data_IF_976931986354
#
_entry.id   IF_976931986354
#
_cell.length_a   1.000
_cell.length_b   1.000
_cell.length_c   1.000
_cell.angle_alpha   90.00
_cell.angle_beta   90.00
_cell.angle_gamma   90.00
#
_symmetry.space_group_name_H-M   'P 1'
#
loop_
_entity.id
_entity.type
_entity.pdbx_description
1 polymer ?
#
# COMPACT_ATOMS: atom_id res chain seq x y z
N UNK A 1 0.56 17.88 5.21
CA UNK A 1 -0.55 17.25 3.72
C UNK A 1 -2.09 17.82 4.26
N UNK A 2 -2.62 18.46 3.51
CA UNK A 2 -4.06 18.62 3.93
C UNK A 2 -5.29 16.64 3.20
N UNK A 3 -5.85 16.73 3.80
CA UNK A 3 -6.58 15.56 3.97
C UNK A 3 -8.28 15.64 2.91
N UNK A 4 -8.40 16.87 2.58
CA UNK A 4 -9.73 16.86 1.07
C UNK A 4 -9.03 16.11 0.37
N UNK A 5 -7.46 17.20 0.04
CA UNK A 5 -6.87 16.48 -0.72
C UNK A 5 -6.76 15.02 -1.50
N UNK A 6 -6.17 14.29 -0.33
CA UNK A 6 -5.78 12.87 -0.36
C UNK A 6 -7.30 12.50 -0.64
N UNK A 7 -8.20 12.52 0.23
CA UNK A 7 -9.76 11.86 -0.45
C UNK A 7 -10.06 12.50 -1.42
N UNK A 8 -10.25 13.41 -2.36
CA UNK A 8 -10.11 13.40 -3.71
C UNK A 8 -9.53 12.83 -4.47
N UNK A 9 -8.09 12.83 -4.61
CA UNK A 9 -7.22 12.00 -5.07
C UNK A 9 -7.42 10.47 -5.29
N UNK A 10 -8.03 9.85 -3.99
CA UNK A 10 -8.28 8.46 -3.84
C UNK A 10 -9.70 8.25 -4.50
N UNK A 11 -10.66 9.31 -4.10
CA UNK A 11 -12.07 9.16 -5.16
C UNK A 11 -11.82 8.92 -6.29
N UNK A 12 -10.91 9.61 -7.07
CA UNK A 12 -10.84 10.03 -8.85
C UNK A 12 -9.98 8.73 -9.20
N UNK A 13 -8.79 8.59 -8.56
CA UNK A 13 -7.84 8.05 -9.07
C UNK A 13 -8.56 5.93 -8.99
N UNK A 14 -9.27 6.02 -7.46
CA UNK A 14 -9.62 4.89 -7.70
C UNK A 14 -11.23 4.33 -8.60
N UNK A 15 -11.75 5.23 -9.06
CA UNK A 15 -13.13 5.34 -9.59
C UNK A 15 -12.03 5.13 -11.93
N UNK A 16 -11.17 5.60 -11.68
CA UNK A 16 -10.98 5.84 -12.86
C UNK A 16 -10.28 4.09 -13.02
N UNK A 17 -9.16 3.94 -12.17
CA UNK A 17 -8.85 2.20 -12.48
C UNK A 17 -9.94 1.28 -12.68
N UNK A 18 -11.19 1.64 -11.51
CA UNK A 18 -12.04 0.66 -11.50
C UNK A 18 -12.69 0.57 -12.88
N UNK A 19 -12.59 1.99 -13.22
CA UNK A 19 -13.21 2.06 -15.07
C UNK A 19 -12.47 1.29 -15.86
N UNK A 20 -11.21 1.54 -15.66
CA UNK A 20 -10.27 1.18 -17.04
C UNK A 20 -10.26 -0.40 -16.84
N UNK A 21 -10.02 -1.15 -16.08
CA UNK A 21 -10.15 -2.68 -15.53
C UNK A 21 -11.80 -3.37 -15.97
N UNK A 22 -13.06 -2.66 -16.37
CA UNK A 22 -13.98 -2.81 -16.04
C UNK A 22 -14.89 -2.35 -17.46
N UNK A 23 -14.05 -1.89 -17.86
CA UNK A 23 -14.40 -1.10 -19.61
C UNK A 23 -14.37 -2.11 -20.81
N UNK A 24 -14.24 -3.40 -20.70
CA UNK A 24 -14.28 -4.81 -21.55
C UNK A 24 -15.77 -5.09 -21.83
N UNK A 25 -16.09 -5.05 -23.00
CA UNK A 25 -17.48 -4.89 -23.20
C UNK A 25 -18.22 -6.44 -22.85
N UNK A 26 -17.58 -7.84 -22.65
CA UNK A 26 -17.80 -9.02 -22.25
C UNK A 26 -17.85 -9.00 -20.88
N UNK A 27 -17.52 -8.32 -20.15
CA UNK A 27 -17.60 -8.44 -18.59
C UNK A 27 -18.36 -8.59 -17.50
N UNK A 28 -19.03 -8.96 -16.97
CA UNK A 28 -20.25 -8.91 -15.33
C UNK A 28 -19.81 -8.11 -14.71
N UNK A 29 -19.40 -6.78 -15.35
CA UNK A 29 -18.71 -5.77 -14.41
C UNK A 29 -19.94 -4.51 -14.37
N UNK A 30 -20.71 -4.59 -14.59
CA UNK A 30 -22.08 -3.40 -14.81
C UNK A 30 -22.27 -2.29 -13.69
N UNK A 31 -22.06 -2.95 -12.25
CA UNK A 31 -22.17 -2.38 -11.47
C UNK A 31 -21.02 -1.49 -11.04
N UNK A 32 -19.95 -2.09 -11.18
CA UNK A 32 -18.78 -1.45 -10.36
C UNK A 32 -18.32 -0.59 -11.39
N UNK A 33 -18.71 -0.49 -12.73
CA UNK A 33 -18.51 0.77 -13.64
C UNK A 33 -19.58 1.95 -13.34
N UNK A 34 -20.86 1.79 -12.98
CA UNK A 34 -22.12 2.43 -12.18
C UNK A 34 -21.42 2.92 -11.21
N UNK A 35 -20.84 2.07 -10.31
CA UNK A 35 -20.60 3.10 -9.05
C UNK A 35 -19.17 3.77 -9.22
N UNK A 36 -18.28 3.44 -10.12
CA UNK A 36 -17.33 4.06 -10.57
C UNK A 36 -17.46 5.56 -10.55
N UNK A 37 -18.87 6.05 -12.13
CA UNK A 37 -19.11 6.76 -12.60
C UNK A 37 -19.86 7.84 -11.45
N UNK A 38 -20.74 6.97 -10.57
CA UNK A 38 -21.33 7.94 -9.74
C UNK A 38 -20.66 8.68 -8.97
N UNK A 39 -19.32 7.73 -8.41
CA UNK A 39 -17.98 8.55 -7.09
C UNK A 39 -17.80 9.90 -8.11
N UNK A 40 -17.43 9.70 -9.41
CA UNK A 40 -16.85 10.46 -10.65
C UNK A 40 -17.64 11.77 -10.60
N UNK A 41 -19.12 11.35 -11.36
CA UNK A 41 -20.10 12.64 -10.96
C UNK A 41 -20.42 13.45 -9.60
N UNK A 42 -20.76 12.50 -8.62
CA UNK A 42 -20.78 12.98 -7.08
C UNK A 42 -18.97 14.40 -6.93
N UNK A 43 -18.11 13.46 -7.10
CA UNK A 43 -17.00 14.30 -6.29
C UNK A 43 -16.60 15.27 -7.42
N UNK A 44 -17.04 15.09 -9.03
CA UNK A 44 -17.28 16.79 -9.65
C UNK A 44 -18.09 17.66 -9.48
N UNK A 45 -19.32 17.23 -9.16
CA UNK A 45 -20.18 18.45 -8.94
C UNK A 45 -19.93 19.21 -7.72
N UNK A 46 -19.69 18.24 -6.63
CA UNK A 46 -18.79 18.62 -4.95
C UNK A 46 -17.14 19.54 -5.67
N UNK A 47 -16.90 19.34 -6.27
CA UNK A 47 -15.83 20.28 -6.82
C UNK A 47 -16.29 21.59 -7.28
N UNK A 48 -17.42 21.58 -7.98
CA UNK A 48 -17.71 22.85 -8.92
C UNK A 48 -19.28 23.70 -7.98
N UNK A 49 -19.78 23.09 -7.02
CA UNK A 49 -20.13 22.90 -5.71
C UNK A 49 -19.57 24.42 -5.09
N UNK A 50 -19.03 23.31 -3.99
CA UNK A 50 -18.08 23.49 -3.04
C UNK A 50 -16.64 23.00 -2.90
N UNK A 51 -15.41 23.43 -3.76
CA UNK A 51 -13.67 23.36 -3.96
C UNK A 51 -13.70 22.74 -2.40
N UNK A 52 -13.61 23.61 -1.27
CA UNK A 52 -13.52 23.03 -0.21
C UNK A 52 -13.88 21.65 0.90
N UNK A 53 -15.13 21.22 0.38
CA UNK A 53 -15.71 20.02 0.41
C UNK A 53 -15.71 19.03 -0.12
N UNK A 54 -15.07 19.10 -1.45
CA UNK A 54 -15.04 18.10 -2.63
C UNK A 54 -14.16 17.21 -2.55
N UNK A 55 -13.31 16.90 -1.27
CA UNK A 55 -12.71 16.07 -1.08
C UNK A 55 -13.22 15.20 -0.32
N UNK A 56 -14.16 15.53 0.74
CA UNK A 56 -14.77 14.92 2.19
C UNK A 56 -15.73 14.29 1.20
N UNK A 57 -16.92 14.52 0.46
CA UNK A 57 -17.59 14.46 -0.65
C UNK A 57 -17.46 13.40 -1.69
N UNK A 58 -16.58 13.55 -2.17
CA UNK A 58 -16.06 12.34 -2.93
C UNK A 58 -15.80 11.15 -2.62
N UNK A 59 -14.75 11.43 -1.51
CA UNK A 59 -14.42 10.19 -0.71
C UNK A 59 -15.42 9.75 0.08
N UNK A 60 -16.32 9.89 0.60
CA UNK A 60 -17.27 9.50 1.59
C UNK A 60 -18.06 9.02 0.33
N UNK A 61 -18.87 9.20 -0.91
CA UNK A 61 -19.30 8.23 -2.06
C UNK A 61 -18.21 7.23 -2.46
N UNK A 62 -17.12 7.67 -2.71
CA UNK A 62 -16.01 6.75 -2.84
C UNK A 62 -15.64 5.16 -1.43
N UNK A 63 -15.60 5.82 -0.29
CA UNK A 63 -15.52 4.67 0.90
C UNK A 63 -17.28 3.96 0.63
N UNK A 64 -18.63 4.45 0.61
CA UNK A 64 -19.23 3.83 0.57
C UNK A 64 -19.54 3.20 -0.69
N UNK A 65 -19.23 3.14 -1.96
CA UNK A 65 -19.73 2.47 -3.23
C UNK A 65 -19.02 1.79 -3.67
N UNK A 66 -17.30 2.30 -3.47
CA UNK A 66 -16.11 1.54 -3.66
C UNK A 66 -15.36 0.46 -2.67
N UNK A 67 -14.81 1.31 -2.05
CA UNK A 67 -14.19 0.82 -0.41
C UNK A 67 -14.64 -0.28 0.19
N UNK A 68 -15.83 -0.15 0.68
CA UNK A 68 -16.81 -0.91 1.67
C UNK A 68 -17.20 -2.24 0.92
N UNK A 69 -17.60 -1.75 -0.22
CA UNK A 69 -18.13 -3.17 -0.91
C UNK A 69 -17.01 -4.41 -1.29
N UNK A 70 -15.97 -3.43 -1.45
CA UNK A 70 -14.82 -4.32 -2.30
C UNK A 70 -14.36 -5.15 -1.00
N UNK A 71 -13.79 -4.72 -0.01
CA UNK A 71 -13.44 -4.90 1.37
C UNK A 71 -14.43 -6.14 1.53
N UNK A 72 -15.71 -6.08 2.01
CA UNK A 72 -16.64 -6.81 1.97
C UNK A 72 -16.91 -8.42 1.44
N UNK A 73 -16.78 -7.76 -0.23
CA UNK A 73 -16.57 -8.72 -1.23
C UNK A 73 -15.45 -9.96 -0.89
N UNK A 74 -14.29 -9.47 -0.21
CA UNK A 74 -12.99 -10.14 -0.04
C UNK A 74 -13.14 -10.89 1.03
N UNK A 75 -13.94 -10.40 2.42
CA UNK A 75 -13.99 -11.34 3.30
C UNK A 75 -15.25 -12.42 3.41
N UNK A 76 -16.58 -11.86 2.49
CA UNK A 76 -17.21 -12.73 1.68
C UNK A 76 -16.50 -14.10 1.36
N UNK A 77 -15.36 -13.81 0.12
CA UNK A 77 -14.47 -15.11 -0.55
C UNK A 77 -13.85 -15.71 0.54
N UNK A 78 -13.33 -14.79 1.70
CA UNK A 78 -12.11 -15.40 2.62
C UNK A 78 -13.48 -16.36 3.39
N UNK A 79 -14.49 -15.98 3.87
CA UNK A 79 -15.28 -17.22 4.72
C UNK A 79 -15.82 -17.98 3.91
N UNK A 80 -16.17 -18.23 2.73
CA UNK A 80 -16.45 -19.27 1.83
C UNK A 80 -15.41 -20.23 1.55
N UNK A 81 -14.31 -19.92 1.78
CA UNK A 81 -12.78 -20.25 1.37
C UNK A 81 -12.76 -21.11 2.72
N UNK A 82 -12.68 -20.54 3.76
CA UNK A 82 -13.08 -21.37 4.76
C UNK A 82 -14.48 -22.68 5.50
N UNK A 83 -15.17 -22.44 4.51
CA UNK A 83 -16.66 -23.20 3.96
C UNK A 83 -17.30 -23.22 5.64
N UNK A 84 -17.29 -21.42 5.97
CA UNK A 84 -18.22 -21.36 6.31
C UNK A 84 -19.46 -20.18 5.30
N UNK A 85 -20.13 -21.16 4.80
CA UNK A 85 -20.99 -20.74 4.07
C UNK A 85 -22.38 -19.50 4.32
N UNK A 86 -22.95 -20.30 5.76
CA UNK A 86 -23.82 -19.30 6.07
C UNK A 86 -23.65 -17.73 6.24
N UNK A 87 -22.08 -17.81 7.29
CA UNK A 87 -21.74 -16.19 7.44
C UNK A 87 -21.40 -15.79 6.79
N UNK A 88 -20.82 -16.25 5.19
CA UNK A 88 -20.48 -15.77 3.67
C UNK A 88 -22.21 -15.12 3.09
N UNK A 89 -22.81 -16.08 3.37
CA UNK A 89 -24.23 -15.64 2.57
C UNK A 89 -24.89 -14.41 3.47
N UNK A 90 -25.03 -14.02 4.96
CA UNK A 90 -25.09 -13.12 5.45
C UNK A 90 -24.72 -11.21 5.20
N UNK A 91 -23.52 -12.05 4.87
CA UNK A 91 -22.71 -11.00 4.49
C UNK A 91 -23.02 -10.40 2.62
N UNK A 92 -23.36 -11.37 2.16
CA UNK A 92 -23.46 -11.34 0.98
C UNK A 92 -24.97 -10.48 0.60
N UNK A 93 -25.51 -10.88 1.36
CA UNK A 93 -27.07 -10.21 1.44
C UNK A 93 -26.87 -8.52 2.18
N UNK A 94 -26.08 -8.44 3.19
CA UNK A 94 -25.59 -7.12 3.54
C UNK A 94 -25.17 -6.17 2.30
N UNK A 95 -24.26 -6.65 1.61
CA UNK A 95 -23.22 -6.25 0.59
C UNK A 95 -24.54 -5.97 -0.46
N UNK A 96 -25.32 -6.55 -0.52
CA UNK A 96 -26.55 -6.67 -1.43
C UNK A 96 -27.10 -5.21 -1.79
N UNK A 97 -27.65 -4.33 -0.60
CA UNK A 97 -27.78 -3.15 -0.37
C UNK A 97 -26.90 -2.24 -0.62
N UNK A 98 -25.62 -2.15 -0.55
CA UNK A 98 -24.90 -1.60 -1.37
C UNK A 98 -24.49 -1.45 -2.34
N UNK A 99 -24.51 -2.81 -3.14
CA UNK A 99 -24.08 -3.48 -4.22
C UNK A 99 -24.94 -3.91 -5.07
N UNK A 100 -26.07 -3.69 -5.31
CA UNK A 100 -27.17 -4.33 -6.05
C UNK A 100 -26.89 -5.07 -7.21
N UNK A 101 -26.02 -6.19 -7.88
CA UNK A 101 -25.65 -5.93 -8.91
C UNK A 101 -26.79 -7.72 -9.30
N UNK A 102 -26.18 -7.91 -10.54
CA UNK A 102 -26.59 -9.43 -10.80
C UNK A 102 -25.49 -10.45 -10.68
N UNK A 103 -24.35 -10.31 -10.67
CA UNK A 103 -23.03 -10.72 -10.29
C UNK A 103 -23.08 -11.06 -8.61
N UNK A 104 -23.96 -9.90 -7.84
CA UNK A 104 -23.88 -10.35 -6.27
C UNK A 104 -24.79 -11.27 -6.32
N UNK A 105 -26.15 -11.46 -7.02
CA UNK A 105 -27.13 -12.17 -6.85
C UNK A 105 -27.21 -13.82 -7.14
N UNK A 106 -25.74 -13.97 -8.21
CA UNK A 106 -25.63 -15.17 -8.60
C UNK A 106 -24.31 -15.60 -7.42
N UNK A 107 -23.85 -15.18 -7.45
CA UNK A 107 -23.03 -15.54 -6.15
C UNK A 107 -23.78 -16.08 -4.87
N UNK A 108 -24.60 -14.89 -4.35
CA UNK A 108 -25.55 -15.42 -3.49
C UNK A 108 -26.35 -16.35 -3.24
N UNK A 109 -26.72 -17.20 -4.43
CA UNK A 109 -27.61 -18.30 -5.19
C UNK A 109 -26.00 -19.37 -4.89
N UNK A 110 -25.22 -19.23 -5.40
CA UNK A 110 -24.49 -20.40 -5.11
C UNK A 110 -23.74 -20.48 -4.02
N UNK A 111 -23.54 -19.44 -3.09
CA UNK A 111 -23.77 -20.07 -1.61
C UNK A 111 -24.59 -20.51 -1.04
N UNK A 112 -26.07 -20.21 -1.11
CA UNK A 112 -26.80 -20.50 -0.69
C UNK A 112 -27.04 -22.30 -1.02
N UNK A 113 -26.56 -23.01 -1.89
CA UNK A 113 -26.21 -24.33 -3.14
C UNK A 113 -24.92 -24.76 -2.17
N UNK A 114 -24.40 -24.05 -1.92
CA UNK A 114 -23.11 -24.47 -1.18
C UNK A 114 -23.07 -24.89 0.53
N UNK A 115 -24.17 -23.62 1.11
CA UNK A 115 -25.08 -24.03 2.34
C UNK A 115 -26.03 -25.29 2.40
N UNK A 116 -26.48 -25.71 1.41
CA UNK A 116 -27.41 -26.70 1.45
C UNK A 116 -26.89 -27.90 1.20
N UNK A 117 -25.75 -28.27 0.35
CA UNK A 117 -24.96 -29.24 0.21
C UNK A 117 -23.81 -29.62 1.19
N UNK A 118 -23.72 -28.62 2.26
CA UNK A 118 -22.48 -29.09 3.21
C UNK A 118 -23.59 -29.17 4.55
N UNK A 119 -24.87 -28.84 4.64
CA UNK A 119 -25.93 -29.66 5.59
C UNK A 119 -26.38 -30.64 5.01
N UNK A 120 -26.54 -31.38 4.02
CA UNK A 120 -26.83 -32.43 3.56
C UNK A 120 -25.64 -34.08 3.87
N UNK A 121 -24.25 -33.36 3.75
CA UNK A 121 -22.92 -34.01 3.79
C UNK A 121 -23.24 -34.25 5.57
N UNK A 122 -23.73 -33.18 6.15
CA UNK A 122 -23.42 -32.95 7.61
C UNK A 122 -24.69 -34.20 8.33
N UNK A 123 -25.81 -34.44 7.62
CA UNK A 123 -26.99 -35.22 7.99
C UNK A 123 -26.02 -36.81 7.92
N UNK A 124 -25.18 -36.80 6.69
CA UNK A 124 -25.40 -38.44 6.30
C UNK A 124 -23.70 -38.64 6.79
N UNK A 125 -22.82 -37.58 7.77
CA UNK A 125 -21.64 -37.87 8.33
C UNK A 125 -21.60 -38.29 9.37
N UNK A 126 -22.34 -39.32 10.26
CA UNK A 126 -22.73 -39.61 11.32
C UNK A 126 -21.54 -40.90 11.80
N UNK A 127 -20.88 -40.72 10.87
CA UNK A 127 -18.98 -41.36 10.70
C UNK A 127 -17.73 -40.82 10.91
N UNK A 128 -17.93 -40.99 11.96
CA UNK A 128 -16.36 -39.94 12.37
C UNK A 128 -14.98 -40.45 11.57
N UNK A 129 -14.90 -40.01 10.36
CA UNK A 129 -14.03 -40.17 9.80
C UNK A 129 -12.96 -38.64 9.97
N UNK A 130 -11.84 -39.33 11.08
CA UNK A 130 -10.73 -37.87 11.26
C UNK A 130 -9.98 -36.97 9.90
N UNK A 131 -10.05 -36.80 9.48
CA UNK A 131 -9.59 -35.63 8.89
C UNK A 131 -9.61 -34.36 9.35
N UNK A 132 -9.00 -34.10 10.22
CA UNK A 132 -8.72 -32.62 10.30
C UNK A 132 -8.11 -31.75 9.36
N UNK A 133 -8.78 -31.09 8.72
CA UNK A 133 -8.68 -30.29 7.95
C UNK A 133 -7.88 -29.06 8.57
N UNK A 134 -6.35 -29.13 8.32
CA UNK A 134 -5.25 -27.95 9.25
C UNK A 134 -5.68 -26.64 8.75
N UNK A 135 -6.17 -25.95 9.64
CA UNK A 135 -6.87 -24.72 9.48
C UNK A 135 -5.82 -23.95 9.11
N UNK A 136 -5.43 -22.77 8.46
CA UNK A 136 -3.94 -21.99 7.90
C UNK A 136 -3.78 -21.15 9.08
N UNK A 137 -2.43 -21.30 9.87
CA UNK A 137 -2.44 -20.71 11.07
C UNK A 137 -2.23 -19.60 10.27
N UNK A 138 -2.64 -18.13 11.14
CA UNK A 138 -2.23 -16.95 10.65
C UNK A 138 -1.39 -16.85 11.61
N UNK A 139 -0.16 -16.97 10.75
CA UNK A 139 1.30 -16.15 11.36
C UNK A 139 0.85 -14.60 11.12
N UNK A 140 0.64 -13.60 12.06
CA UNK A 140 0.36 -12.20 12.78
C UNK A 140 1.64 -11.76 11.37
N UNK A 141 1.34 -10.89 10.57
CA UNK A 141 2.67 -10.59 9.65
C UNK A 141 4.23 -9.93 9.84
N UNK A 142 3.62 -9.29 11.15
CA UNK A 142 4.34 -8.51 11.94
C UNK A 142 5.45 -9.79 12.75
N UNK A 143 5.03 -10.42 13.27
CA UNK A 143 5.80 -11.73 14.13
C UNK A 143 7.10 -12.03 13.22
N UNK A 144 6.94 -12.40 11.62
CA UNK A 144 7.66 -12.24 10.87
C UNK A 144 8.55 -11.57 9.99
N UNK A 145 8.15 -9.93 10.31
CA UNK A 145 9.14 -8.82 10.05
C UNK A 145 9.12 -8.08 10.83
N UNK A 146 10.50 -8.67 12.21
CA UNK A 146 11.04 -7.86 13.07
C UNK A 146 11.57 -5.89 12.42
N UNK A 147 12.00 -6.31 11.40
CA UNK A 147 12.81 -4.70 11.15
C UNK A 147 11.52 -3.73 10.93
N UNK A 148 10.63 -4.19 9.80
CA UNK A 148 9.86 -4.02 9.83
C UNK A 148 9.07 -3.09 11.03
N UNK A 149 8.65 -3.71 11.92
CA UNK A 149 8.42 -3.44 13.41
C UNK A 149 8.95 -2.47 14.07
N UNK A 150 10.63 -2.62 14.35
CA UNK A 150 10.98 -1.68 15.02
C UNK A 150 10.92 -0.64 13.97
N UNK A 151 11.35 -0.32 12.86
CA UNK A 151 11.17 0.85 12.18
C UNK A 151 10.03 1.50 11.77
N UNK A 152 8.14 0.44 12.22
CA UNK A 152 7.51 1.42 12.53
C UNK A 152 7.20 1.66 13.90
N UNK A 153 8.19 1.41 14.77
CA UNK A 153 7.86 1.91 16.07
C UNK A 153 8.97 3.08 16.37
N UNK A 154 10.33 2.74 15.58
CA UNK A 154 11.06 4.10 15.83
C UNK A 154 10.05 4.96 15.06
N UNK A 155 9.92 5.37 13.70
CA UNK A 155 9.04 6.46 13.46
C UNK A 155 7.91 7.07 13.95
N UNK A 156 6.98 6.00 14.81
CA UNK A 156 6.27 6.70 15.73
C UNK A 156 7.07 7.21 16.97
N UNK A 157 7.88 6.47 17.99
CA UNK A 157 8.78 7.31 18.41
C UNK A 157 9.56 8.75 18.20
N UNK A 158 9.69 8.75 17.15
CA UNK A 158 10.25 10.07 16.78
C UNK A 158 9.18 11.10 16.00
N UNK A 159 8.09 10.53 15.73
CA UNK A 159 7.23 11.93 15.56
C UNK A 159 7.04 11.98 17.35
N UNK A 160 6.82 11.39 18.41
CA UNK A 160 6.25 11.74 19.60
C UNK A 160 7.53 12.83 19.95
N UNK A 161 8.20 12.56 19.57
CA UNK A 161 9.46 13.54 19.97
C UNK A 161 9.32 15.03 19.25
N UNK A 162 8.98 15.28 17.85
CA UNK A 162 8.68 16.25 17.12
C UNK A 162 7.67 16.59 18.13
N UNK A 163 6.52 16.38 18.63
CA UNK A 163 5.37 16.75 19.49
C UNK A 163 6.42 17.57 20.88
N UNK A 164 6.96 16.70 21.45
CA UNK A 164 7.50 17.15 22.37
C UNK A 164 8.44 18.58 22.28
N UNK A 165 8.62 18.89 21.04
CA UNK A 165 9.77 19.82 20.86
C UNK A 165 8.97 21.32 20.23
N UNK A 166 7.56 20.99 19.57
CA UNK A 166 6.87 21.86 19.25
C UNK A 166 6.01 21.81 18.61
N UNK A 167 5.39 22.52 17.40
CA UNK A 167 4.48 22.09 16.75
C UNK A 167 4.92 21.12 15.74
N UNK A 168 4.24 19.69 15.65
CA UNK A 168 4.33 18.86 14.92
C UNK A 168 4.33 19.02 13.03
N UNK A 169 3.99 20.12 12.97
CA UNK A 169 3.84 20.63 11.47
C UNK A 169 4.29 22.04 11.01
N UNK A 170 4.89 22.48 12.31
CA UNK A 170 5.74 23.48 11.53
C UNK A 170 7.69 23.48 11.17
N UNK A 171 7.33 23.91 9.83
CA UNK A 171 8.59 24.16 9.39
C UNK A 171 9.90 24.15 9.95
N UNK A 172 9.65 25.13 10.73
CA UNK A 172 11.24 25.47 11.37
C UNK A 172 11.63 24.52 12.96
N UNK A 173 10.45 24.01 13.19
CA UNK A 173 10.65 22.65 14.51
C UNK A 173 11.32 21.70 13.58
N UNK A 174 10.68 21.35 12.14
CA UNK A 174 11.39 20.12 11.54
C UNK A 174 12.48 20.83 10.90
N UNK A 175 13.05 21.69 10.97
CA UNK A 175 14.15 21.80 10.51
C UNK A 175 15.44 21.84 11.37
N UNK A 176 14.53 22.21 12.35
CA UNK A 176 15.80 22.64 13.50
C UNK A 176 16.09 20.85 14.23
N UNK A 177 15.45 19.85 14.19
CA UNK A 177 15.33 18.48 14.54
C UNK A 177 15.73 17.61 13.54
N UNK A 178 15.96 18.05 12.55
CA UNK A 178 17.10 17.58 11.34
C UNK A 178 16.57 17.34 9.96
N UNK A 179 14.87 17.56 9.43
CA UNK A 179 14.73 18.11 8.38
C UNK A 179 15.81 18.02 7.32
N UNK A 180 15.97 17.81 6.09
CA UNK A 180 16.94 17.65 4.89
C UNK A 180 16.85 19.07 3.82
N UNK A 181 17.85 20.01 3.86
CA UNK A 181 17.63 21.12 2.88
C UNK A 181 18.78 20.64 2.37
N UNK A 182 19.40 21.17 1.08
CA UNK A 182 20.22 21.40 0.01
C UNK A 182 21.66 22.35 0.97
N UNK A 183 21.03 23.31 1.36
CA UNK A 183 22.05 24.51 1.61
C UNK A 183 22.91 23.53 2.89
N UNK A 184 21.65 23.44 4.18
CA UNK A 184 22.44 22.55 5.17
C UNK A 184 23.55 21.39 4.94
N UNK A 185 23.07 20.60 4.37
CA UNK A 185 24.16 19.65 3.23
C UNK A 185 25.37 19.97 3.02
N UNK A 186 24.94 21.20 1.60
CA UNK A 186 26.18 21.65 1.01
C UNK A 186 27.13 22.87 1.56
N UNK A 187 26.77 23.58 2.02
CA UNK A 187 27.01 24.56 2.85
C UNK A 187 27.81 24.50 4.20
N UNK A 188 26.72 23.99 5.04
CA UNK A 188 27.09 24.30 6.47
C UNK A 188 27.74 22.33 6.61
N UNK A 189 27.69 21.28 6.14
CA UNK A 189 27.68 19.74 5.95
C UNK A 189 27.78 19.35 7.22
N UNK A 190 26.07 19.54 7.07
CA UNK A 190 24.95 18.82 8.31
C UNK A 190 24.57 17.64 7.27
N UNK A 191 25.56 16.54 7.32
CA UNK A 191 25.45 15.13 6.17
C UNK A 191 24.49 14.53 7.35
N UNK A 192 24.40 14.65 8.25
CA UNK A 192 23.39 13.57 9.55
C UNK A 192 22.07 13.95 9.27
N UNK A 193 21.61 15.14 8.89
CA UNK A 193 19.95 15.54 7.74
C UNK A 193 19.91 14.13 6.83
N UNK A 194 20.57 13.85 6.18
CA UNK A 194 20.62 13.29 4.90
C UNK A 194 19.55 12.01 6.09
N UNK A 195 20.05 11.16 7.17
CA UNK A 195 19.26 10.11 8.08
C UNK A 195 18.58 10.26 9.04
N UNK A 196 18.54 11.96 9.64
CA UNK A 196 17.67 12.25 10.44
C UNK A 196 15.92 12.36 9.69
N UNK A 197 16.14 12.51 8.16
CA UNK A 197 15.10 13.24 7.98
C UNK A 197 14.09 11.78 7.34
N UNK A 198 15.01 10.59 7.59
CA UNK A 198 14.02 9.40 7.10
C UNK A 198 13.03 8.92 8.32
N UNK A 199 13.16 9.48 9.24
CA UNK A 199 12.45 9.16 10.49
C UNK A 199 10.89 10.45 10.91
N UNK A 200 11.63 11.97 10.50
CA UNK A 200 10.90 12.91 10.69
C UNK A 200 9.35 13.27 9.66
N UNK A 201 7.99 13.45 10.10
CA UNK A 201 7.48 13.61 9.80
C UNK A 201 6.23 14.99 9.97
N UNK A 202 5.87 15.46 8.77
CA UNK A 202 5.27 16.64 8.67
C UNK A 202 3.50 16.48 9.04
N UNK A 203 3.37 16.04 10.31
CA UNK A 203 1.41 16.20 10.27
C UNK A 203 1.38 14.41 10.82
N UNK A 204 0.67 13.76 11.55
CA UNK A 204 -0.03 12.90 11.40
C UNK A 204 -0.38 11.85 10.50
N UNK A 205 -0.88 12.41 9.60
CA UNK A 205 -1.94 11.98 8.18
C UNK A 205 -0.34 11.25 7.60
N UNK A 206 0.55 11.86 7.21
CA UNK A 206 1.80 12.12 6.95
C UNK A 206 2.27 10.49 7.78
N UNK A 207 2.83 10.57 8.62
CA UNK A 207 3.11 9.29 9.65
C UNK A 207 2.20 8.20 9.17
N UNK A 208 0.96 8.47 9.13
CA UNK A 208 0.00 7.50 9.26
C UNK A 208 0.01 6.83 7.81
N UNK A 209 0.22 7.09 6.66
CA UNK A 209 0.37 6.67 5.71
C UNK A 209 1.65 6.08 5.67
N UNK A 210 2.80 6.53 5.98
CA UNK A 210 4.26 6.02 5.68
C UNK A 210 4.44 4.83 6.69
N UNK A 211 3.62 4.52 7.66
CA UNK A 211 3.50 3.48 8.54
C UNK A 211 2.65 2.05 8.04
N UNK A 212 1.73 2.40 7.39
CA UNK A 212 0.52 1.87 6.43
C UNK A 212 1.33 1.14 5.06
N UNK A 213 2.26 2.09 4.49
CA UNK A 213 2.65 1.60 3.30
C UNK A 213 3.88 0.39 3.71
N UNK A 214 4.63 0.99 4.90
CA UNK A 214 5.53 -0.10 5.39
C UNK A 214 4.91 -1.07 6.05
N UNK A 215 4.42 -1.06 6.80
CA UNK A 215 3.31 -2.44 7.00
C UNK A 215 2.55 -3.27 5.54
N UNK A 216 2.41 -2.55 4.92
CA UNK A 216 1.95 -3.48 4.14
C UNK A 216 2.81 -3.95 2.97
N UNK A 217 3.71 -2.94 2.73
CA UNK A 217 5.07 -3.66 1.61
C UNK A 217 6.40 -3.99 1.87
N UNK A 218 6.32 -3.74 2.92
CA UNK A 218 7.74 -4.40 4.07
C UNK A 218 7.92 -5.92 4.26
N UNK A 219 7.04 -6.07 4.93
CA UNK A 219 6.78 -7.66 5.57
C UNK A 219 6.96 -9.08 4.31
N UNK A 220 6.52 -8.67 3.54
CA UNK A 220 6.45 -9.25 2.08
C UNK A 220 8.08 -9.55 1.49
N UNK A 221 8.82 -8.06 1.84
CA UNK A 221 10.12 -8.43 1.29
C UNK A 221 11.00 -8.71 2.42
N UNK A 222 11.23 -8.22 3.65
CA UNK A 222 11.94 -8.62 4.13
C UNK A 222 12.29 -10.54 4.19
N UNK A 223 10.78 -10.91 4.90
CA UNK A 223 10.76 -12.46 4.27
C UNK A 223 11.50 -12.81 3.32
N UNK A 224 11.42 -12.16 2.33
CA UNK A 224 12.14 -12.68 1.08
C UNK A 224 13.90 -12.54 0.51
N UNK A 225 14.31 -11.67 1.67
CA UNK A 225 15.75 -11.29 1.49
C UNK A 225 16.22 -11.11 2.98
N UNK A 226 15.41 -11.81 4.19
CA UNK A 226 15.89 -11.37 5.33
C UNK A 226 15.85 -10.09 5.85
N UNK A 227 15.86 -10.14 7.10
CA UNK A 227 16.02 -8.85 8.33
C UNK A 227 16.61 -8.00 7.83
N UNK A 228 18.40 -8.44 7.84
CA UNK A 228 19.54 -7.67 7.87
C UNK A 228 19.63 -6.91 6.59
N UNK A 229 19.26 -7.93 5.24
CA UNK A 229 19.28 -7.09 3.53
C UNK A 229 18.07 -6.06 3.91
N UNK A 230 17.05 -6.27 4.47
CA UNK A 230 15.82 -5.17 4.55
C UNK A 230 16.27 -3.92 4.90
N UNK A 231 17.04 -4.29 6.02
CA UNK A 231 17.37 -2.88 7.33
C UNK A 231 18.01 -1.91 6.10
N UNK A 232 19.43 -2.85 5.85
CA UNK A 232 20.38 -1.94 4.92
C UNK A 232 19.37 -1.25 3.69
N UNK A 233 18.94 -2.26 2.66
CA UNK A 233 18.05 -1.87 1.80
C UNK A 233 17.23 -0.51 2.23
N UNK A 234 16.44 -0.46 2.93
CA UNK A 234 15.62 0.86 3.09
C UNK A 234 16.58 2.22 3.64
N UNK A 235 17.61 1.90 4.20
CA UNK A 235 18.74 2.89 4.56
C UNK A 235 18.98 3.69 3.52
N UNK A 236 20.30 2.34 2.77
CA UNK A 236 20.53 2.62 1.31
C UNK A 236 19.98 3.85 0.49
N UNK A 237 17.75 2.67 -0.08
CA UNK A 237 16.90 3.94 -0.29
C UNK A 237 16.85 5.02 0.16
N UNK A 238 16.72 5.54 1.46
CA UNK A 238 16.72 6.64 2.09
C UNK A 238 17.53 7.77 1.75
N UNK A 239 19.12 7.41 2.35
CA UNK A 239 20.30 7.95 2.21
C UNK A 239 20.26 8.25 0.61
N UNK A 240 19.81 7.33 -0.30
CA UNK A 240 20.17 8.04 -1.51
C UNK A 240 18.56 8.46 -2.36
N UNK A 241 17.59 8.39 -1.94
CA UNK A 241 16.74 9.47 -2.05
C UNK A 241 16.94 11.08 -1.30
N UNK A 242 17.58 11.24 -0.31
CA UNK A 242 17.69 12.21 -0.44
C UNK A 242 18.96 13.22 -0.50
N UNK A 243 20.26 12.06 -1.12
CA UNK A 243 21.20 12.97 -1.49
C UNK A 243 21.04 12.27 -3.10
N UNK A 244 20.26 12.17 -4.14
CA UNK A 244 19.75 12.30 -5.08
C UNK A 244 18.98 14.20 -5.14
N UNK A 245 18.29 14.18 -4.23
CA UNK A 245 17.09 15.59 -4.01
C UNK A 245 18.21 16.64 -4.07
N UNK A 246 19.11 16.45 -3.36
CA UNK A 246 20.72 17.75 -2.72
C UNK A 246 20.89 17.49 -3.91
N UNK A 247 21.47 16.11 -5.08
CA UNK A 247 22.48 16.35 -5.89
C UNK A 247 21.30 17.36 -7.25
N UNK A 248 20.44 16.95 -7.14
CA UNK A 248 19.30 17.61 -8.50
C UNK A 248 18.93 18.80 -7.99
N UNK A 249 18.93 19.13 -6.75
CA UNK A 249 19.03 20.62 -6.71
C UNK A 249 20.59 21.52 -6.86
N UNK A 250 21.38 21.01 -6.40
CA UNK A 250 22.78 21.37 -7.14
C UNK A 250 22.95 21.83 -8.58
N UNK A 251 22.35 21.13 -9.18
CA UNK A 251 22.81 21.32 -10.92
C UNK A 251 21.01 21.45 -11.51
N UNK A 252 19.90 22.45 -10.78
CA UNK A 252 18.85 23.33 -11.19
C UNK A 252 18.05 22.68 -11.50
N UNK A 253 17.39 20.96 -11.23
CA UNK A 253 16.47 20.33 -11.46
C UNK A 253 15.88 20.33 -10.68
N UNK A 254 15.72 20.57 -9.59
CA UNK A 254 14.41 20.81 -8.41
C UNK A 254 14.50 21.94 -7.60
N UNK A 255 13.63 22.69 -7.01
CA UNK A 255 13.75 23.68 -6.75
C UNK A 255 14.06 22.91 -4.89
N UNK A 256 14.77 23.98 -3.96
CA UNK A 256 15.14 24.32 -2.77
C UNK A 256 13.79 23.67 -2.14
N UNK A 257 13.33 22.59 -1.37
CA UNK A 257 12.63 22.02 -0.33
C UNK A 257 13.42 21.31 1.04
N UNK A 258 12.65 21.69 2.23
CA UNK A 258 12.53 20.71 2.85
C UNK A 258 12.07 19.34 2.37
N UNK A 259 12.89 18.22 3.08
CA UNK A 259 12.24 17.21 2.79
C UNK A 259 12.69 15.89 3.81
N UNK A 260 11.26 15.48 4.50
CA UNK A 260 11.41 14.53 5.79
C UNK A 260 10.74 13.42 4.95
N UNK A 261 10.53 12.23 5.79
CA UNK A 261 9.68 11.16 6.02
C UNK A 261 10.29 10.11 5.49
N UNK A 262 9.67 8.75 5.89
CA UNK A 262 10.00 7.43 5.68
C UNK A 262 9.47 6.79 3.91
N UNK A 263 9.18 7.89 3.34
CA UNK A 263 8.47 7.71 1.10
C UNK A 263 9.94 7.26 0.95
N UNK A 264 11.17 7.75 0.90
CA UNK A 264 11.52 7.54 -0.13
C UNK A 264 12.41 6.40 0.21
N UNK A 265 12.58 5.78 1.48
CA UNK A 265 12.61 4.74 1.74
C UNK A 265 11.51 3.67 1.14
N UNK A 266 10.83 3.75 1.53
CA UNK A 266 9.27 2.68 1.26
C UNK A 266 9.09 2.74 -0.43
N UNK A 267 9.59 3.83 -1.38
CA UNK A 267 9.72 3.82 -2.64
C UNK A 267 11.18 2.64 -2.87
N UNK A 268 11.94 2.89 -2.23
CA UNK A 268 12.98 2.07 -2.15
C UNK A 268 12.68 0.54 -2.09
N UNK A 269 11.87 -0.15 -1.01
CA UNK A 269 11.33 -1.53 -0.94
C UNK A 269 10.14 -1.52 -2.28
N UNK A 270 9.43 -0.70 -2.62
CA UNK A 270 9.00 -0.63 -4.26
C UNK A 270 9.99 -1.07 -5.22
N UNK A 271 10.88 -0.45 -5.37
CA UNK A 271 12.15 -0.60 -6.29
C UNK A 271 12.98 -1.82 -6.24
N UNK A 272 13.00 -2.41 -5.27
CA UNK A 272 13.83 -3.42 -4.16
C UNK A 272 12.86 -4.57 -4.53
N UNK A 273 11.82 -4.82 -4.26
CA UNK A 273 11.03 -5.81 -4.86
C UNK A 273 10.65 -5.85 -6.81
N UNK A 274 10.66 -4.93 -6.89
CA UNK A 274 10.55 -4.61 -8.36
C UNK A 274 12.09 -5.04 -9.40
N UNK A 275 13.43 -5.08 -8.83
CA UNK A 275 14.51 -5.80 -9.70
C UNK A 275 14.96 -6.73 -8.86
N UNK A 276 14.15 -7.21 -7.50
CA UNK A 276 13.80 -8.83 -7.13
C UNK A 276 13.07 -9.80 -7.86
N UNK A 277 12.05 -9.11 -8.21
CA UNK A 277 11.03 -10.14 -9.17
C UNK A 277 12.09 -10.04 -10.55
N UNK A 278 12.72 -9.03 -11.49
CA UNK A 278 12.81 -9.15 -12.33
C UNK A 278 13.81 -9.70 -12.63
N UNK A 279 14.93 -10.35 -11.81
CA UNK A 279 15.85 -11.30 -11.64
C UNK A 279 15.26 -12.61 -11.56
N UNK A 280 14.44 -12.98 -10.52
CA UNK A 280 13.49 -13.77 -10.57
C UNK A 280 12.23 -14.09 -11.50
N UNK A 281 12.06 -13.44 -12.63
CA UNK A 281 11.11 -13.05 -13.61
C UNK A 281 10.58 -14.39 -14.03
N UNK A 282 11.18 -15.39 -14.00
CA UNK A 282 10.72 -16.88 -14.52
C UNK A 282 9.80 -17.89 -13.52
N UNK A 283 9.91 -17.46 -12.27
CA UNK A 283 8.91 -17.81 -10.37
C UNK A 283 8.00 -17.64 -10.91
N UNK A 284 6.87 -18.69 -10.80
CA UNK A 284 5.46 -18.24 -10.87
C UNK A 284 4.86 -17.09 -9.85
N UNK A 285 3.88 -16.47 -10.69
CA UNK A 285 3.29 -15.53 -10.48
C UNK A 285 4.17 -14.05 -10.28
N UNK A 286 5.26 -13.81 -10.98
CA UNK A 286 6.37 -12.95 -11.03
C UNK A 286 5.90 -12.20 -11.89
N UNK A 287 5.53 -12.14 -13.06
CA UNK A 287 4.95 -11.23 -14.06
C UNK A 287 3.87 -10.58 -13.45
N UNK A 288 2.60 -11.21 -13.00
CA UNK A 288 1.37 -10.44 -12.04
C UNK A 288 2.13 -9.57 -10.79
N UNK A 289 2.83 -9.89 -10.48
CA UNK A 289 3.57 -9.29 -9.19
C UNK A 289 4.13 -8.32 -9.43
N UNK A 290 5.41 -8.50 -10.59
CA UNK A 290 5.52 -7.30 -11.30
C UNK A 290 4.58 -6.01 -11.70
N UNK A 291 3.81 -6.64 -12.64
CA UNK A 291 2.24 -5.83 -12.55
C UNK A 291 1.93 -5.00 -11.53
N UNK A 292 1.47 -5.79 -10.86
CA UNK A 292 0.65 -4.89 -9.26
C UNK A 292 1.91 -3.82 -9.21
N UNK A 293 3.12 -4.06 -8.84
CA UNK A 293 4.26 -2.84 -8.02
C UNK A 293 4.24 -1.95 -9.53
N UNK A 294 4.26 -1.97 -10.71
CA UNK A 294 3.97 -1.00 -11.41
C UNK A 294 2.88 -0.17 -11.75
N UNK A 295 1.81 -0.80 -11.02
CA UNK A 295 0.46 -0.40 -11.09
C UNK A 295 0.77 0.82 -9.45
N UNK A 296 1.32 0.00 -8.11
CA UNK A 296 1.73 1.13 -7.37
C UNK A 296 2.66 2.05 -7.78
N UNK A 297 3.75 1.85 -8.40
CA UNK A 297 4.47 3.26 -8.70
C UNK A 297 3.87 3.91 -10.05
N UNK A 298 2.85 3.87 -10.59
CA UNK A 298 1.98 4.48 -11.29
C UNK A 298 1.03 5.32 -10.58
N UNK A 299 0.56 5.02 -9.44
CA UNK A 299 -0.65 5.52 -8.41
C UNK A 299 0.37 6.73 -7.98
N UNK A 300 1.55 6.21 -7.27
CA UNK A 300 2.86 7.10 -6.39
C UNK A 300 2.84 8.14 -7.52
N UNK A 301 3.25 8.03 -8.80
CA UNK A 301 3.69 9.51 -9.86
C UNK A 301 2.11 10.63 -9.87
N UNK A 302 1.28 9.75 -9.96
CA UNK A 302 0.14 10.16 -9.86
C UNK A 302 -0.33 11.15 -8.84
N UNK A 303 0.16 10.67 -7.38
CA UNK A 303 -0.16 11.13 -6.15
C UNK A 303 0.86 12.46 -6.11
N UNK A 304 2.20 12.43 -6.39
CA UNK A 304 3.69 12.72 -6.25
C UNK A 304 2.72 14.24 -7.00
N UNK A 305 2.78 13.98 -8.57
CA UNK A 305 2.42 15.30 -9.61
C UNK A 305 0.86 16.25 -8.94
N UNK A 306 0.01 15.28 -8.02
CA UNK A 306 -1.21 15.94 -7.60
C UNK A 306 -1.01 16.93 -6.35
N UNK A 307 0.26 16.71 -5.87
CA UNK A 307 0.55 17.22 -4.26
C UNK A 307 2.09 17.40 -4.17
N UNK A 308 2.11 19.10 -4.53
CA UNK A 308 3.19 19.73 -4.61
C UNK A 308 3.77 19.75 -3.32
N UNK A 309 4.06 19.52 -2.14
CA UNK A 309 4.35 19.27 -1.07
C UNK A 309 5.20 18.06 -0.88
N UNK A 310 4.66 16.86 -1.85
CA UNK A 310 5.67 15.56 -1.82
C UNK A 310 6.61 15.66 -3.18
N UNK A 311 7.60 14.96 -2.64
CA UNK A 311 9.04 15.10 -3.58
C UNK A 311 8.60 13.88 -4.24
N UNK A 312 8.16 14.52 -5.67
CA UNK A 312 8.72 13.14 -6.85
C UNK A 312 9.89 12.89 -7.06
N UNK A 313 10.55 13.65 -6.90
CA UNK A 313 12.14 13.66 -6.66
C UNK A 313 12.49 11.92 -5.40
N UNK A 314 12.46 12.73 -4.61
CA UNK A 314 12.91 12.10 -3.04
C UNK A 314 12.78 10.00 -3.59
N UNK A 315 10.96 10.44 -4.13
CA UNK A 315 10.20 9.29 -4.25
C UNK A 315 11.31 8.05 -5.61
N UNK A 316 11.36 9.13 -7.13
CA UNK A 316 12.46 8.13 -7.78
C UNK A 316 13.61 7.95 -7.40
N UNK A 317 14.13 8.78 -6.79
CA UNK A 317 15.56 8.63 -6.53
C UNK A 317 15.55 6.97 -5.47
N UNK A 318 14.31 7.07 -4.18
CA UNK A 318 14.31 6.05 -3.37
C UNK A 318 14.65 4.67 -4.54
N UNK A 319 13.67 5.04 -5.17
CA UNK A 319 12.93 3.61 -6.09
C UNK A 319 13.94 3.50 -6.95
N UNK A 320 14.87 4.01 -7.65
CA UNK A 320 15.87 3.44 -8.59
C UNK A 320 17.07 2.85 -7.61
N UNK A 321 17.23 3.51 -6.25
CA UNK A 321 18.16 2.71 -5.72
C UNK A 321 18.03 1.57 -5.08
N UNK A 322 16.99 1.52 -4.64
CA UNK A 322 15.84 0.04 -3.89
C UNK A 322 16.09 -0.99 -4.96
N UNK A 323 15.52 -0.22 -6.72
CA UNK A 323 15.79 -1.18 -7.55
C UNK A 323 16.92 -2.11 -8.27
N UNK A 324 17.88 -0.71 -8.24
CA UNK A 324 19.56 -1.73 -8.18
C UNK A 324 19.87 -2.42 -7.17
N UNK A 325 19.72 -1.80 -5.86
CA UNK A 325 19.54 -2.39 -4.42
C UNK A 325 18.85 -4.34 -4.53
N UNK A 326 17.97 -4.46 -5.23
CA UNK A 326 16.81 -5.81 -5.32
C UNK A 326 17.52 -6.55 -6.17
N UNK A 327 18.23 -6.03 -7.37
CA UNK A 327 18.82 -6.99 -8.50
C UNK A 327 20.35 -7.55 -7.82
N UNK A 328 20.75 -6.49 -6.94
CA UNK A 328 22.17 -7.52 -5.87
C UNK A 328 21.59 -8.32 -5.04
N UNK A 329 20.34 -8.02 -4.26
CA UNK A 329 20.05 -9.07 -3.28
C UNK A 329 19.70 -10.57 -3.60
N UNK A 330 19.40 -10.32 -4.92
CA UNK A 330 18.81 -11.80 -4.98
C UNK A 330 19.78 -12.79 -5.16
N UNK A 331 19.50 -13.77 -4.10
CA UNK A 331 20.62 -14.85 -4.16
C UNK A 331 20.80 -15.49 -5.65
N UNK A 332 21.61 -16.51 -5.66
CA UNK A 332 21.96 -16.48 -7.17
C UNK A 332 21.14 -18.10 -6.89
N UNK A 333 20.58 -18.77 -7.63
CA UNK A 333 19.75 -20.18 -7.64
C UNK A 333 21.03 -20.96 -8.13
N UNK A 334 21.44 -21.97 -6.21
CA UNK A 334 22.60 -22.34 -6.44
C UNK A 334 22.21 -22.39 -4.30
N UNK A 335 22.25 -21.62 -3.88
CA UNK A 335 22.56 -21.64 -2.21
C UNK A 335 21.70 -22.13 -1.13
N UNK A 336 20.60 -22.79 -2.09
CA UNK A 336 19.69 -23.25 -1.44
C UNK A 336 19.86 -24.95 -1.33
N UNK A 337 20.43 -25.40 -0.23
CA UNK A 337 20.40 -27.01 0.53
C UNK A 337 19.02 -27.40 0.23
N UNK A 338 18.90 -28.94 -0.25
CA UNK A 338 17.51 -29.55 -1.01
C UNK A 338 17.46 -29.37 0.61
N UNK A 339 16.09 -29.22 0.65
CA UNK A 339 15.88 -29.48 2.57
C UNK A 339 14.60 -28.84 2.88
N UNK A 340 14.41 -28.11 2.26
CA UNK A 340 13.38 -26.84 2.81
C UNK A 340 12.32 -26.59 1.51
N UNK A 341 11.68 -27.56 0.64
CA UNK A 341 10.50 -27.72 -0.14
C UNK A 341 10.10 -29.10 0.66
N UNK A 342 9.26 -29.13 1.62
CA UNK A 342 8.16 -30.26 2.24
C UNK A 342 7.70 -29.39 3.32
N UNK A 343 5.90 -29.38 3.25
CA UNK A 343 5.78 -28.54 4.00
C UNK A 343 4.29 -27.35 4.09
#
# INVERSE_FOLDING_TARGET
MDLSHIFLFLAVISSLLVLARTWRPSAPHRGWRIAALVVLAITGMGWLSWRGAAGYIGGSAWFVLLFLPAIGLRKMNDLAAQRNYRSARKLGVALQILHPTSEMRSQLQFLRQLESQANHRNVFSSVPIGYESARPRRHSQLRSAPAVLILILLNAIVFLFEISVGDWNDPEVLHRVGALDAYSVLVQHEYWRLFTALFLHGGFVHLLFNLFALYVLGPPLERSIGTMRFVVCYLISGLASGAGVVGLNLIGLVQPAELIGASGSIMGIVGAWAGFLMRHRHAPHARQRLGNIAMIVVIQIAFDLSTPQVSMAAHLCGLVAGFLVGLILAPQPGSLTPGQVRG
#
